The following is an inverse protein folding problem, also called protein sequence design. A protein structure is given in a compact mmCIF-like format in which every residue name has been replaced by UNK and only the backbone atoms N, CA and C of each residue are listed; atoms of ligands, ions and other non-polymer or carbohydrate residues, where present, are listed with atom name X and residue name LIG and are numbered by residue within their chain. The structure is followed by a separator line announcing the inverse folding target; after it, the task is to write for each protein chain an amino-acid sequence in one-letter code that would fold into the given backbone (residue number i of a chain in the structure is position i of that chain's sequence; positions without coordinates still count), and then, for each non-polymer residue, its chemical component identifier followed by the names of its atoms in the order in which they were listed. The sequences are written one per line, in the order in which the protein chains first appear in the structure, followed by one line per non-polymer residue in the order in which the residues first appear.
data_IF_512529954238
#
_entry.id   IF_512529954238
#
_cell.length_a   1.000
_cell.length_b   1.000
_cell.length_c   1.000
_cell.angle_alpha   90.00
_cell.angle_beta   90.00
_cell.angle_gamma   90.00
#
_symmetry.space_group_name_H-M   'P 1'
#
loop_
_entity.id
_entity.type
_entity.pdbx_description
1 polymer ?
#
# COMPACT_ATOMS: atom_id res chain seq x y z
N UNK A 1 0.35 -12.07 2.97
CA UNK A 1 1.50 -11.20 2.59
C UNK A 1 2.12 -10.50 3.56
N UNK A 2 3.45 -10.07 3.90
CA UNK A 2 3.66 -9.32 4.67
C UNK A 2 4.10 -7.50 4.06
N UNK A 3 4.01 -6.74 4.99
CA UNK A 3 4.30 -5.39 4.14
C UNK A 3 5.91 -5.70 4.32
N UNK A 4 6.70 -4.81 3.80
CA UNK A 4 8.08 -4.57 3.70
C UNK A 4 8.97 -3.99 4.64
N UNK A 5 7.51 -3.09 5.46
CA UNK A 5 8.46 -1.93 6.35
C UNK A 5 7.46 -2.15 7.69
N UNK A 6 6.67 -3.22 7.94
CA UNK A 6 6.23 -3.02 9.41
C UNK A 6 6.86 -4.57 9.79
N UNK A 7 7.21 -4.06 10.86
CA UNK A 7 7.81 -5.09 12.16
C UNK A 7 7.14 -5.68 12.45
N UNK A 8 7.83 -6.92 12.55
CA UNK A 8 7.70 -8.02 13.07
C UNK A 8 7.64 -8.07 14.68
N UNK A 9 6.52 -8.97 14.94
CA UNK A 9 6.79 -9.60 16.59
C UNK A 9 7.84 -9.65 16.84
N UNK A 10 8.90 -9.17 18.29
CA UNK A 10 10.63 -9.86 18.36
C UNK A 10 10.45 -11.11 18.72
N UNK A 11 9.41 -11.89 19.06
CA UNK A 11 9.45 -13.47 19.99
C UNK A 11 9.75 -14.22 18.51
N UNK A 12 8.88 -13.43 17.47
CA UNK A 12 8.76 -14.89 16.60
C UNK A 12 10.12 -14.19 15.01
N UNK A 13 11.13 -13.33 14.79
CA UNK A 13 11.68 -13.24 14.52
C UNK A 13 12.73 -14.32 14.41
N UNK A 14 13.25 -15.27 15.34
CA UNK A 14 13.39 -17.02 15.26
C UNK A 14 12.70 -17.44 14.25
N UNK A 15 11.60 -17.12 13.81
CA UNK A 15 11.07 -17.81 12.16
C UNK A 15 11.55 -17.32 10.98
N UNK A 16 11.62 -16.09 10.78
CA UNK A 16 12.12 -15.32 9.87
C UNK A 16 12.76 -15.78 8.42
N UNK A 17 13.42 -17.05 8.95
CA UNK A 17 13.70 -17.68 7.76
C UNK A 17 13.55 -19.09 7.74
N UNK A 18 13.06 -19.87 8.21
CA UNK A 18 12.18 -21.51 8.24
C UNK A 18 11.44 -21.11 8.18
N UNK A 19 10.40 -20.04 8.64
CA UNK A 19 8.98 -20.28 8.73
C UNK A 19 8.40 -18.97 8.99
N UNK A 20 7.94 -18.10 7.78
CA UNK A 20 8.22 -16.74 7.24
C UNK A 20 6.47 -17.04 7.90
N UNK A 21 5.70 -17.60 7.44
CA UNK A 21 4.25 -17.69 7.54
C UNK A 21 4.04 -17.25 9.07
N UNK A 22 4.79 -18.16 9.83
CA UNK A 22 4.38 -17.84 10.93
C UNK A 22 4.57 -16.81 11.54
N UNK A 23 5.36 -15.21 11.03
CA UNK A 23 5.82 -14.44 12.01
C UNK A 23 4.37 -13.60 12.09
N UNK A 24 4.29 -12.66 12.65
CA UNK A 24 3.61 -12.28 13.28
C UNK A 24 3.90 -10.61 13.08
N UNK A 25 2.96 -9.34 12.39
CA UNK A 25 3.35 -8.30 12.18
C UNK A 25 2.53 -7.20 13.32
N UNK A 26 3.81 -6.10 13.80
CA UNK A 26 3.44 -5.07 14.69
C UNK A 26 1.98 -4.34 13.47
N UNK A 27 0.94 -4.75 13.19
CA UNK A 27 -0.04 -3.90 12.58
C UNK A 27 -1.42 -3.79 13.46
N UNK A 28 -2.08 -2.66 13.17
CA UNK A 28 -3.60 -2.58 13.71
C UNK A 28 -4.73 -2.21 12.67
N UNK A 29 -6.31 -2.69 12.58
CA UNK A 29 -6.97 -1.93 12.27
C UNK A 29 -7.56 -1.47 13.47
N UNK A 30 -8.52 -0.33 12.88
CA UNK A 30 -9.54 0.58 14.10
C UNK A 30 -10.67 -0.14 13.60
N UNK A 31 -11.69 -0.54 14.07
CA UNK A 31 -12.91 -1.11 13.59
C UNK A 31 -13.84 -0.32 14.29
N UNK A 32 -14.61 0.31 13.53
CA UNK A 32 -16.22 1.10 14.19
C UNK A 32 -17.39 0.53 13.05
N UNK A 33 -18.15 -0.06 14.56
CA UNK A 33 -19.63 -0.14 13.82
C UNK A 33 -19.50 -1.01 12.53
N UNK A 34 -18.84 -2.16 12.38
CA UNK A 34 -18.10 -3.39 11.84
C UNK A 34 -17.52 -2.66 10.58
N UNK A 35 -16.98 -1.75 10.56
CA UNK A 35 -16.35 -0.49 9.32
C UNK A 35 -14.92 -0.66 10.01
N UNK A 36 -14.10 -0.96 9.43
CA UNK A 36 -12.72 -0.44 9.37
C UNK A 36 -12.55 0.64 8.38
N UNK A 37 -12.49 1.73 9.68
CA UNK A 37 -12.03 2.95 9.53
C UNK A 37 -10.40 3.44 9.46
N UNK A 38 -9.54 2.98 9.63
CA UNK A 38 -8.28 3.06 9.13
C UNK A 38 -7.49 2.14 9.79
N UNK A 39 -6.20 1.87 9.61
CA UNK A 39 -5.06 0.65 10.09
C UNK A 39 -3.77 1.86 10.23
N UNK A 40 -2.95 0.94 10.70
CA UNK A 40 -1.62 1.43 10.64
C UNK A 40 -0.51 -0.05 10.92
N UNK A 41 0.97 0.71 11.20
CA UNK A 41 1.81 -0.39 11.45
C UNK A 41 3.01 0.29 12.32
N UNK A 42 3.35 -0.01 13.73
CA UNK A 42 4.81 0.23 14.07
C UNK A 42 5.93 -0.39 12.78
N UNK A 43 6.55 0.11 12.54
CA UNK A 43 7.27 0.31 11.49
C UNK A 43 9.13 -0.25 11.77
N UNK A 44 9.58 -0.62 10.74
CA UNK A 44 10.85 -1.49 11.13
C UNK A 44 12.13 0.08 11.28
N UNK A 45 12.68 0.15 11.94
CA UNK A 45 13.90 1.23 12.53
C UNK A 45 14.73 0.26 12.19
N UNK A 46 15.48 -0.89 12.30
CA UNK A 46 16.62 -1.42 12.64
C UNK A 46 16.89 -1.87 10.96
N UNK A 47 18.43 -1.69 10.40
CA UNK A 47 19.04 -1.95 9.10
C UNK A 47 18.93 -3.21 9.22
N UNK A 48 19.69 -4.29 9.98
CA UNK A 48 19.18 -5.48 10.03
C UNK A 48 18.12 -6.15 9.65
N UNK A 49 17.12 -5.84 10.58
CA UNK A 49 15.72 -6.18 10.42
C UNK A 49 14.72 -5.89 8.66
N UNK A 50 15.47 -4.45 8.66
CA UNK A 50 14.67 -3.93 7.17
C UNK A 50 15.33 -4.97 5.83
N UNK A 51 16.94 -5.40 5.81
CA UNK A 51 17.72 -5.82 4.60
C UNK A 51 16.95 -7.42 5.03
N UNK A 52 16.69 -7.75 6.19
CA UNK A 52 16.12 -9.76 6.23
C UNK A 52 14.93 -9.56 5.53
N UNK A 53 14.08 -8.43 5.69
CA UNK A 53 12.56 -8.31 5.66
C UNK A 53 12.14 -8.40 4.02
N UNK A 54 13.58 -7.38 3.42
CA UNK A 54 13.45 -7.81 2.16
C UNK A 54 13.80 -9.01 1.07
N UNK A 55 14.72 -9.40 1.91
CA UNK A 55 15.16 -10.94 1.56
C UNK A 55 14.13 -11.76 1.88
N UNK A 56 13.68 -12.31 2.65
CA UNK A 56 12.28 -13.08 2.74
C UNK A 56 11.15 -12.57 2.10
N UNK A 57 10.83 -11.20 1.46
CA UNK A 57 10.36 -10.80 0.45
C UNK A 57 10.57 -11.36 -0.81
N UNK A 58 11.93 -11.76 -0.87
CA UNK A 58 12.35 -12.12 -2.43
C UNK A 58 13.06 -11.05 -3.26
N UNK A 59 13.41 -10.05 -2.69
CA UNK A 59 14.27 -9.05 -2.90
C UNK A 59 15.53 -9.06 -3.17
N UNK A 60 16.13 -9.01 -4.17
CA UNK A 60 18.09 -8.97 -3.95
C UNK A 60 18.07 -7.54 -3.19
N UNK A 61 19.89 -7.68 -3.47
CA UNK A 61 20.36 -6.36 -2.35
C UNK A 61 20.35 -5.59 -3.43
N UNK A 62 20.29 -5.15 -4.42
CA UNK A 62 20.77 -4.34 -5.58
C UNK A 62 19.42 -3.88 -6.01
N UNK A 63 18.16 -5.17 -6.34
CA UNK A 63 17.02 -4.30 -6.25
C UNK A 63 15.97 -3.45 -4.88
N UNK A 64 16.34 -3.59 -3.94
CA UNK A 64 15.95 -3.15 -2.72
C UNK A 64 16.88 -1.89 -2.77
N UNK A 65 17.83 -2.09 -2.82
CA UNK A 65 18.53 -0.60 -3.18
C UNK A 65 17.87 0.43 -3.89
N UNK A 66 17.91 0.12 -5.13
CA UNK A 66 17.97 0.52 -6.56
C UNK A 66 16.47 1.36 -6.44
N UNK A 67 14.89 0.74 -5.47
CA UNK A 67 13.80 0.63 -5.02
C UNK A 67 13.94 1.79 -3.61
N UNK A 68 14.45 1.59 -2.83
CA UNK A 68 14.71 2.08 -1.66
C UNK A 68 16.01 2.60 -0.88
N UNK A 69 16.69 2.57 -1.57
CA UNK A 69 18.08 3.21 -1.42
C UNK A 69 18.25 4.27 -0.39
N UNK A 70 17.39 5.58 -0.84
CA UNK A 70 16.98 6.79 -0.09
C UNK A 70 16.38 6.25 1.21
N UNK A 71 16.08 5.17 1.87
CA UNK A 71 15.32 4.88 3.12
C UNK A 71 16.47 4.37 4.11
N UNK A 72 17.14 3.35 3.03
CA UNK A 72 18.25 2.61 3.72
C UNK A 72 19.39 3.56 3.80
N UNK A 73 19.88 4.07 3.10
CA UNK A 73 20.62 5.71 3.43
C UNK A 73 20.20 6.03 4.78
N UNK A 74 19.04 6.69 4.54
CA UNK A 74 18.25 7.51 5.88
C UNK A 74 18.93 7.18 7.29
N UNK A 75 18.32 5.20 6.99
CA UNK A 75 18.55 4.44 8.46
C UNK A 75 19.99 4.79 9.17
N UNK A 76 21.00 4.84 7.74
CA UNK A 76 22.48 5.29 8.60
C UNK A 76 22.49 6.44 9.54
N UNK A 77 21.99 6.87 9.12
CA UNK A 77 21.89 8.17 10.37
C UNK A 77 21.31 8.17 11.73
N UNK A 78 20.48 6.96 11.76
CA UNK A 78 19.58 6.58 13.22
C UNK A 78 18.46 7.29 12.46
N UNK A 79 17.46 5.77 12.99
CA UNK A 79 16.28 5.94 12.87
C UNK A 79 15.34 6.06 14.32
N UNK A 80 14.48 7.02 15.06
CA UNK A 80 13.75 6.61 16.00
C UNK A 80 12.78 5.39 15.26
N UNK A 81 12.17 4.42 16.75
CA UNK A 81 11.39 3.80 16.90
C UNK A 81 9.71 4.84 15.87
N UNK A 82 9.23 4.14 15.60
CA UNK A 82 8.15 5.09 15.16
C UNK A 82 6.99 3.87 14.25
N UNK A 83 5.34 4.59 14.44
CA UNK A 83 4.57 3.88 13.60
C UNK A 83 3.76 5.25 13.42
N UNK A 84 3.00 4.60 12.79
CA UNK A 84 2.08 5.20 11.71
C UNK A 84 0.47 4.83 11.57
N UNK A 85 -0.73 5.49 11.51
CA UNK A 85 -2.25 5.38 11.62
C UNK A 85 -2.69 6.11 10.54
N UNK A 86 -3.50 5.32 9.31
CA UNK A 86 -3.86 5.88 8.55
C UNK A 86 -5.82 5.86 8.59
N UNK A 87 -6.50 6.87 8.22
CA UNK A 87 -7.79 6.82 8.25
C UNK A 87 -8.35 6.96 6.76
N UNK A 88 -9.49 5.98 6.82
CA UNK A 88 -10.11 6.08 5.53
C UNK A 88 -11.39 7.35 5.66
N UNK A 89 -10.92 8.53 5.30
CA UNK A 89 -11.41 9.77 5.19
C UNK A 89 -13.27 9.53 5.09
N UNK A 90 -13.51 8.78 3.47
CA UNK A 90 -14.69 8.26 3.11
C UNK A 90 -15.82 7.86 3.82
N UNK A 91 -14.98 6.52 4.46
CA UNK A 91 -15.16 5.67 5.23
C UNK A 91 -16.21 6.68 6.85
N UNK A 92 -15.28 6.85 7.30
CA UNK A 92 -15.43 8.11 8.51
C UNK A 92 -16.82 9.02 8.04
N UNK A 93 -16.23 9.97 7.08
CA UNK A 93 -17.36 10.67 6.62
C UNK A 93 -18.82 10.05 6.48
N UNK A 94 -18.80 8.54 5.66
CA UNK A 94 -19.82 7.72 5.74
C UNK A 94 -20.63 7.22 7.05
N UNK A 95 -19.75 7.37 7.92
CA UNK A 95 -20.17 6.60 9.19
C UNK A 95 -21.02 7.79 10.43
N UNK A 96 -20.27 8.92 9.88
CA UNK A 96 -21.02 10.66 10.79
C UNK A 96 -22.04 10.50 9.98
N UNK A 97 -22.38 10.80 8.72
CA UNK A 97 -23.38 11.05 8.00
C UNK A 97 -24.84 9.89 8.01
N UNK A 98 -24.11 8.69 9.00
CA UNK A 98 -24.97 7.42 8.86
C UNK A 98 -25.79 6.79 7.56
N UNK A 99 -24.80 6.91 6.42
CA UNK A 99 -25.24 6.56 5.06
C UNK A 99 -23.88 4.96 5.39
N UNK A 100 -24.98 3.94 3.98
CA UNK A 100 -24.35 2.73 4.10
C UNK A 100 -23.58 2.39 2.87
N UNK A 101 -23.21 3.45 2.76
CA UNK A 101 -22.22 3.35 0.82
C UNK A 101 -21.07 4.84 1.37
N UNK A 102 -20.15 4.18 0.66
CA UNK A 102 -19.22 5.48 0.64
C UNK A 102 -19.63 5.95 -0.58
N UNK A 103 -20.46 5.80 -1.59
CA UNK A 103 -20.91 6.21 -2.83
C UNK A 103 -21.68 7.68 -2.44
N UNK A 104 -22.54 7.69 -1.19
CA UNK A 104 -23.36 8.80 -0.79
C UNK A 104 -22.58 9.89 -0.40
N UNK A 105 -21.12 9.91 -0.23
CA UNK A 105 -20.11 10.67 0.89
C UNK A 105 -19.17 11.12 -0.57
N UNK A 106 -19.25 10.74 -1.75
CA UNK A 106 -18.10 10.82 -2.23
C UNK A 106 -19.00 11.41 -3.75
N UNK A 107 -17.76 12.79 -4.22
CA UNK A 107 -18.66 13.73 -5.24
C UNK A 107 -18.82 12.85 -6.19
N UNK A 108 -17.70 11.97 -6.92
CA UNK A 108 -17.71 11.60 -8.34
C UNK A 108 -17.37 9.69 -7.97
N UNK A 109 -18.62 8.87 -7.57
CA UNK A 109 -18.10 8.00 -7.46
C UNK A 109 -17.82 7.19 -8.47
N UNK A 110 -16.94 6.27 -8.42
CA UNK A 110 -17.09 5.06 -9.04
C UNK A 110 -17.28 4.19 -9.52
N UNK A 111 -17.99 3.15 -10.68
CA UNK A 111 -18.84 2.32 -10.76
C UNK A 111 -17.96 0.91 -10.71
N UNK A 112 -18.36 -0.42 -10.55
CA UNK A 112 -17.88 -1.53 -10.50
C UNK A 112 -16.52 -1.84 -11.13
N UNK A 113 -16.56 -1.09 -12.69
CA UNK A 113 -15.80 -1.54 -13.69
C UNK A 113 -14.51 0.19 -13.64
N UNK A 114 -14.67 0.17 -12.59
CA UNK A 114 -14.05 1.79 -12.23
C UNK A 114 -13.90 3.38 -12.96
N UNK A 115 -15.20 3.11 -13.97
CA UNK A 115 -15.68 4.30 -14.44
C UNK A 115 -16.38 5.48 -13.76
N UNK A 116 -17.00 6.42 -14.20
CA UNK A 116 -17.12 7.97 -13.92
C UNK A 116 -18.19 8.02 -14.33
N UNK A 117 -19.58 7.77 -14.02
CA UNK A 117 -20.60 7.71 -14.71
C UNK A 117 -20.59 9.39 -15.03
N UNK A 118 -20.40 10.20 -14.64
CA UNK A 118 -20.00 11.93 -14.30
C UNK A 118 -19.42 12.47 -15.66
N UNK A 119 -18.60 11.79 -15.42
CA UNK A 119 -16.89 12.96 -16.49
C UNK A 119 -16.74 11.88 -17.65
N UNK A 120 -17.46 10.47 -17.41
CA UNK A 120 -17.48 9.48 -18.92
C UNK A 120 -15.90 8.64 -19.14
N UNK A 121 -15.19 9.14 -17.86
CA UNK A 121 -13.51 8.50 -17.54
C UNK A 121 -14.08 6.75 -17.35
N UNK A 122 -13.25 5.97 -17.58
CA UNK A 122 -11.94 6.36 -18.57
C UNK A 122 -12.10 6.99 -19.88
N UNK A 123 -11.53 7.86 -21.12
CA UNK A 123 -11.69 8.22 -22.58
C UNK A 123 -10.49 7.80 -23.14
N UNK A 124 -11.03 7.63 -24.44
CA UNK A 124 -9.26 7.37 -24.77
C UNK A 124 -8.70 8.41 -25.03
N UNK A 125 -7.34 8.21 -24.76
CA UNK A 125 -6.32 9.31 -24.97
C UNK A 125 -6.06 9.74 -26.37
N UNK A 126 -5.58 11.17 -26.67
CA UNK A 126 -5.51 11.99 -27.76
C UNK A 126 -4.21 11.15 -28.77
N UNK A 127 -4.65 10.34 -29.92
CA UNK A 127 -2.68 9.87 -30.07
C UNK A 127 -1.89 11.08 -30.40
N UNK A 128 -1.85 12.38 -30.32
CA UNK A 128 -0.51 13.32 -30.24
C UNK A 128 -0.46 13.21 -29.15
N UNK A 129 -0.90 13.28 -27.99
CA UNK A 129 -0.29 12.81 -26.56
C UNK A 129 -0.08 11.68 -26.58
N UNK A 130 -0.02 10.59 -26.95
CA UNK A 130 0.76 9.28 -27.16
C UNK A 130 1.68 9.54 -27.79
N UNK A 131 2.05 10.20 -28.86
CA UNK A 131 2.84 10.40 -29.90
C UNK A 131 4.22 10.82 -29.36
N UNK A 132 3.73 12.59 -28.00
CA UNK A 132 4.55 13.38 -27.38
C UNK A 132 4.98 12.43 -26.15
N UNK A 133 4.71 11.63 -25.75
CA UNK A 133 5.30 10.92 -24.82
C UNK A 133 6.22 9.22 -24.88
N UNK A 134 6.33 8.78 -26.71
CA UNK A 134 6.39 7.89 -26.99
C UNK A 134 6.13 6.71 -26.84
N UNK A 135 4.47 7.03 -26.56
CA UNK A 135 3.68 5.95 -26.45
C UNK A 135 2.77 5.11 -27.70
N UNK A 136 2.89 3.71 -28.00
CA UNK A 136 1.96 2.99 -28.73
C UNK A 136 0.79 2.21 -27.74
N UNK A 137 -0.46 2.20 -28.28
CA UNK A 137 -1.59 0.82 -27.69
C UNK A 137 -1.32 -0.03 -28.47
N UNK A 138 -1.25 -0.71 -27.27
CA UNK A 138 -1.43 -2.55 -28.46
C UNK A 138 -2.28 -2.86 -28.51
N UNK A 139 -3.20 -3.19 -29.51
CA UNK A 139 -4.49 -3.74 -30.00
C UNK A 139 -5.01 -5.03 -28.70
N UNK A 140 -6.15 -5.21 -28.19
CA UNK A 140 -6.23 -6.42 -27.64
C UNK A 140 -6.59 -6.90 -28.74
N UNK A 141 -5.85 -8.30 -29.10
CA UNK A 141 -6.73 -9.73 -29.88
C UNK A 141 -7.75 -9.88 -29.49
N UNK A 142 -8.89 -9.77 -30.25
CA UNK A 142 -10.50 -10.36 -29.89
C UNK A 142 -10.17 -11.73 -29.40
N UNK A 143 -10.62 -11.57 -28.92
CA UNK A 143 -10.42 -13.49 -28.52
C UNK A 143 -11.96 -14.07 -28.44
#
# INVERSE_FOLDING_TARGET
MHHPFTMPMEEDLKFIDSEPGKVRAKAYDIVLNGNEIGGGSVRIFQDDIQEKMFEVLGFTKEKAYEQFGFLLDAFKYGVPPHAGLAYGLDRLVMLMAKQDSIRDVIAFPKVKDASCLMTEAPTPADKKQLDELGLETVAEEEK
#
